data_IF_956530010930
#
_entry.id   IF_956530010930
#
_cell.length_a   1.000
_cell.length_b   1.000
_cell.length_c   1.000
_cell.angle_alpha   90.00
_cell.angle_beta   90.00
_cell.angle_gamma   90.00
#
_symmetry.space_group_name_H-M   'P 1'
#
loop_
_entity.id
_entity.type
_entity.pdbx_description
1 polymer ?
#
# COMPACT_ATOMS: atom_id res chain seq x y z
N UNK A 1 -14.22 0.26 3.11
CA UNK A 1 -13.70 -1.38 3.74
C UNK A 1 -14.69 -2.47 3.42
N UNK A 2 -14.66 -3.00 2.31
CA UNK A 2 -15.51 -4.41 1.92
C UNK A 2 -14.48 -5.51 2.30
N UNK A 3 -13.24 -5.61 2.17
CA UNK A 3 -12.55 -7.10 2.24
C UNK A 3 -11.82 -6.57 4.00
N UNK A 4 -11.81 -8.37 4.21
CA UNK A 4 -11.54 -8.36 5.57
C UNK A 4 -10.06 -8.06 6.08
N UNK A 5 -9.00 -8.22 5.31
CA UNK A 5 -8.01 -7.64 5.12
C UNK A 5 -7.19 -6.38 5.55
N UNK A 6 -8.43 -5.32 4.45
CA UNK A 6 -8.07 -4.25 4.49
C UNK A 6 -8.72 -3.64 5.75
N UNK A 7 -10.00 -4.41 6.60
CA UNK A 7 -10.51 -3.84 7.76
C UNK A 7 -9.30 -4.19 8.52
N UNK A 8 -8.73 -5.46 8.69
CA UNK A 8 -7.94 -5.69 10.08
C UNK A 8 -6.27 -5.18 9.96
N UNK A 9 -5.87 -4.70 8.65
CA UNK A 9 -4.91 -3.87 8.91
C UNK A 9 -5.39 -2.32 8.94
N UNK A 10 -6.52 -1.97 8.78
CA UNK A 10 -6.83 -0.46 9.18
C UNK A 10 -6.82 -0.68 10.11
N UNK A 11 -7.76 -1.34 11.35
CA UNK A 11 -8.00 -1.52 12.54
C UNK A 11 -6.48 -1.39 13.23
N UNK A 12 -5.47 -2.52 12.88
CA UNK A 12 -3.90 -2.71 13.29
C UNK A 12 -3.44 -1.28 13.54
N UNK A 13 -3.46 -0.03 12.66
CA UNK A 13 -3.17 0.56 12.09
C UNK A 13 -3.81 1.72 12.83
N UNK A 14 -4.67 1.90 13.20
CA UNK A 14 -5.51 3.06 13.93
C UNK A 14 -5.54 3.05 15.13
N UNK A 15 -5.09 1.47 15.90
CA UNK A 15 -5.10 0.98 17.53
C UNK A 15 -3.28 1.40 17.48
N UNK A 16 -2.42 1.46 16.25
CA UNK A 16 -0.93 2.78 16.52
C UNK A 16 -1.23 3.50 16.78
N UNK A 17 -1.73 4.51 15.53
CA UNK A 17 -1.38 5.90 15.62
C UNK A 17 -2.18 6.84 16.89
N UNK A 18 -3.32 6.02 17.32
CA UNK A 18 -3.86 6.62 18.90
C UNK A 18 -4.65 7.98 18.01
N UNK A 19 -4.31 8.56 18.99
CA UNK A 19 -4.62 9.91 18.60
C UNK A 19 -4.05 10.69 17.63
N UNK A 20 -2.43 10.50 17.15
CA UNK A 20 -1.73 10.73 15.99
C UNK A 20 -2.31 11.09 14.28
N UNK A 21 -2.04 11.63 13.22
CA UNK A 21 -2.27 11.36 12.86
C UNK A 21 -1.93 10.22 11.56
N UNK A 22 -0.68 9.58 11.95
CA UNK A 22 0.05 8.74 11.30
C UNK A 22 0.94 7.50 12.51
N UNK A 23 0.83 6.67 12.62
CA UNK A 23 1.62 6.10 13.21
C UNK A 23 3.46 5.83 12.57
N UNK A 24 4.42 5.97 13.89
CA UNK A 24 5.70 5.66 13.34
C UNK A 24 5.93 4.23 12.92
N UNK A 25 6.97 4.49 11.43
CA UNK A 25 7.57 3.18 10.56
C UNK A 25 7.62 2.12 11.92
N UNK A 26 8.65 2.71 12.72
CA UNK A 26 8.92 2.20 13.70
C UNK A 26 8.37 1.04 14.86
N UNK A 27 7.24 1.48 14.94
CA UNK A 27 6.24 1.10 15.65
C UNK A 27 5.15 -0.30 15.12
N UNK A 28 5.45 -0.37 13.62
CA UNK A 28 4.98 -1.76 12.81
C UNK A 28 5.88 -2.93 13.63
N UNK A 29 4.98 -3.46 13.82
CA UNK A 29 5.23 -5.03 14.13
C UNK A 29 4.43 -6.06 13.01
N UNK A 30 5.19 -6.56 11.90
CA UNK A 30 4.58 -7.36 11.43
C UNK A 30 4.01 -8.17 11.63
N UNK A 31 4.69 -9.46 12.97
CA UNK A 31 3.93 -10.40 13.50
C UNK A 31 2.50 -9.93 14.09
N UNK A 32 2.59 -8.82 14.11
CA UNK A 32 1.05 -8.47 14.74
C UNK A 32 -0.53 -8.32 13.72
N UNK A 33 0.11 -8.56 12.30
CA UNK A 33 -0.50 -8.38 10.86
C UNK A 33 -0.18 -9.76 9.94
N UNK A 34 0.50 -10.80 10.87
CA UNK A 34 0.64 -11.89 10.22
C UNK A 34 -0.25 -12.87 9.25
N UNK A 35 -1.34 -12.91 9.25
CA UNK A 35 -2.64 -13.14 8.97
C UNK A 35 -2.79 -12.32 7.26
N UNK A 36 -2.75 -11.31 7.10
CA UNK A 36 -2.60 -9.75 6.15
C UNK A 36 -1.55 -9.78 5.30
N UNK A 37 -0.23 -10.47 5.56
CA UNK A 37 1.15 -10.05 5.49
C UNK A 37 1.31 -10.34 3.83
N UNK A 38 0.84 -10.98 3.73
CA UNK A 38 0.98 -11.84 2.24
C UNK A 38 0.25 -10.84 1.39
N UNK A 39 -0.99 -10.00 1.54
CA UNK A 39 -1.45 -8.74 1.19
C UNK A 39 -1.32 -7.79 1.76
N UNK A 40 -0.05 -7.47 1.91
CA UNK A 40 0.84 -5.95 2.01
C UNK A 40 1.74 -6.04 1.34
N UNK A 41 1.82 -4.43 1.34
CA UNK A 41 3.23 -3.84 0.31
C UNK A 41 3.62 -2.54 1.56
N UNK A 42 4.84 -2.44 1.32
CA UNK A 42 5.13 -1.06 1.89
C UNK A 42 5.81 -0.10 1.08
N UNK A 43 5.66 1.04 0.33
CA UNK A 43 5.59 2.19 -0.57
C UNK A 43 6.82 3.29 0.59
N UNK A 44 7.81 3.41 -0.27
CA UNK A 44 8.58 4.46 0.44
C UNK A 44 8.54 5.73 -0.74
N UNK A 45 8.83 6.74 0.41
CA UNK A 45 8.05 8.41 -0.52
C UNK A 45 10.28 8.57 -0.76
N UNK A 46 10.08 8.62 -1.64
CA UNK A 46 11.42 8.86 -2.05
C UNK A 46 11.26 10.22 -3.05
N UNK A 47 12.61 11.14 -2.89
CA UNK A 47 13.14 12.45 -3.45
C UNK A 47 12.42 12.48 -4.74
N UNK A 48 12.86 11.46 -5.76
CA UNK A 48 12.22 11.23 -6.97
C UNK A 48 11.42 11.08 -7.47
N UNK A 49 10.34 11.05 -6.61
CA UNK A 49 8.91 10.86 -6.64
C UNK A 49 8.55 9.23 -7.26
N UNK A 50 9.44 8.23 -7.58
CA UNK A 50 9.50 7.30 -7.90
C UNK A 50 8.66 6.03 -7.42
N UNK A 51 8.55 6.01 -6.17
CA UNK A 51 7.70 5.65 -5.07
C UNK A 51 8.10 3.65 -4.87
N UNK A 52 9.39 3.53 -4.52
CA UNK A 52 9.24 2.35 -4.48
C UNK A 52 8.93 1.23 -3.46
N UNK A 53 8.52 0.11 -4.00
CA UNK A 53 7.93 -0.91 -3.09
C UNK A 53 8.79 -1.36 -2.39
N UNK A 54 9.16 -1.04 -0.77
CA UNK A 54 10.26 -1.83 -0.28
C UNK A 54 10.04 -3.14 0.61
N UNK A 55 8.77 -3.27 0.69
CA UNK A 55 8.08 -4.79 0.79
C UNK A 55 6.76 -5.24 -0.30
N UNK A 56 7.16 -6.24 -0.41
CA UNK A 56 5.50 -6.85 -1.36
C UNK A 56 5.52 -7.95 -0.57
N UNK A 57 4.22 -8.77 0.04
CA UNK A 57 3.89 -9.80 0.47
C UNK A 57 3.36 -11.08 -0.75
N UNK A 58 3.94 -12.04 -1.08
CA UNK A 58 3.80 -13.17 -1.35
C UNK A 58 2.35 -13.28 -2.45
N UNK A 59 1.38 -12.86 -1.92
CA UNK A 59 -0.14 -12.99 -2.87
C UNK A 59 -0.08 -11.42 -3.69
N UNK A 60 0.54 -10.78 -3.33
CA UNK A 60 0.77 -9.31 -4.47
C UNK A 60 1.76 -9.82 -5.06
N UNK A 61 2.55 -10.77 -5.06
CA UNK A 61 3.87 -10.69 -5.68
C UNK A 61 3.19 -11.69 -6.78
N UNK A 62 2.42 -12.68 -6.27
CA UNK A 62 1.67 -13.94 -7.44
C UNK A 62 0.64 -13.47 -8.26
N UNK A 63 0.03 -11.86 -7.58
CA UNK A 63 -0.96 -11.36 -8.81
C UNK A 63 -0.35 -10.62 -10.15
N UNK A 64 0.98 -9.88 -9.66
CA UNK A 64 1.52 -9.59 -10.70
C UNK A 64 2.42 -10.52 -11.27
N UNK A 65 2.39 -11.38 -10.88
CA UNK A 65 3.35 -12.53 -11.82
C UNK A 65 5.23 -12.23 -11.48
N UNK A 66 5.33 -11.39 -10.59
CA UNK A 66 6.70 -11.35 -10.47
C UNK A 66 7.09 -10.56 -9.31
N UNK A 67 8.25 -10.78 -8.58
CA UNK A 67 8.62 -9.51 -7.74
C UNK A 67 8.62 -8.01 -7.77
N UNK A 68 8.17 -7.59 -6.94
CA UNK A 68 7.86 -6.21 -7.01
C UNK A 68 8.71 -5.30 -6.06
N UNK A 69 9.27 -6.26 -4.90
CA UNK A 69 10.10 -5.14 -3.93
C UNK A 69 11.38 -4.53 -5.30
N UNK A 70 11.65 -3.44 -4.44
CA UNK A 70 12.37 -2.25 -5.16
C UNK A 70 11.83 -1.80 -6.56
N UNK A 71 10.87 -1.87 -7.35
CA UNK A 71 10.26 -1.42 -8.54
C UNK A 71 9.68 0.20 -8.17
N UNK A 72 8.94 0.79 -8.97
CA UNK A 72 8.04 1.78 -8.73
C UNK A 72 6.80 1.75 -8.40
N UNK A 73 5.91 1.16 -7.49
CA UNK A 73 4.46 1.07 -7.30
C UNK A 73 3.76 1.62 -8.44
N UNK A 74 3.86 2.89 -9.17
CA UNK A 74 3.50 3.37 -10.28
C UNK A 74 3.46 2.57 -11.10
N UNK A 75 4.33 1.86 -11.61
CA UNK A 75 4.62 0.90 -12.54
C UNK A 75 3.40 -0.08 -12.70
N UNK A 76 2.73 -0.03 -11.79
CA UNK A 76 1.60 -0.95 -11.84
C UNK A 76 -0.07 -0.45 -12.14
N UNK A 77 0.27 1.02 -12.61
CA UNK A 77 -1.16 1.71 -13.08
C UNK A 77 -1.05 2.26 -14.55
N UNK A 78 -0.20 2.19 -15.41
CA UNK A 78 -0.21 2.72 -16.88
C UNK A 78 -0.41 3.73 -16.57
N UNK A 79 -1.72 3.85 -17.59
CA UNK A 79 -2.08 4.99 -17.71
C UNK A 79 -2.52 5.95 -16.50
N UNK A 80 -2.83 5.38 -15.63
CA UNK A 80 -3.19 6.14 -14.17
C UNK A 80 -2.13 6.58 -13.44
N UNK A 81 -0.84 6.50 -13.52
CA UNK A 81 0.38 6.67 -13.18
C UNK A 81 0.18 8.14 -12.48
N UNK A 82 0.69 8.99 -12.99
CA UNK A 82 -0.12 10.48 -12.84
C UNK A 82 -0.75 10.77 -11.34
N UNK A 83 -2.21 10.20 -11.91
CA UNK A 83 -3.44 10.36 -11.01
C UNK A 83 -2.72 9.63 -9.53
N UNK A 84 -2.18 8.20 -9.01
CA UNK A 84 -1.31 7.75 -8.55
C UNK A 84 -0.81 8.05 -7.50
N UNK A 85 0.51 8.91 -8.13
CA UNK A 85 1.28 9.67 -8.11
C UNK A 85 0.56 10.85 -7.08
N UNK A 86 -0.39 11.23 -7.72
CA UNK A 86 -0.92 12.66 -6.79
C UNK A 86 -1.64 12.17 -5.53
N UNK A 87 -2.56 10.77 -5.41
CA UNK A 87 -3.06 10.44 -4.82
C UNK A 87 -1.92 10.41 -3.31
N UNK A 88 -0.82 9.72 -3.62
CA UNK A 88 0.10 8.83 -2.86
C UNK A 88 1.02 10.51 -2.06
N UNK A 89 0.86 11.77 -3.15
CA UNK A 89 1.64 13.12 -2.31
C UNK A 89 0.61 12.83 -1.00
N UNK A 90 -1.11 13.37 -1.65
CA UNK A 90 -1.90 13.55 -0.86
C UNK A 90 -2.34 12.75 0.33
N UNK A 91 -2.15 11.26 0.66
CA UNK A 91 -1.73 10.52 1.28
C UNK A 91 -0.79 10.96 2.85
N UNK A 92 0.49 11.33 2.23
CA UNK A 92 1.63 11.50 2.99
C UNK A 92 1.42 13.20 3.45
N UNK A 93 1.11 13.64 2.49
CA UNK A 93 1.03 15.13 3.53
C UNK A 93 -0.52 15.41 4.18
N UNK A 94 -1.51 14.86 3.86
CA UNK A 94 -2.50 15.19 4.62
C UNK A 94 -2.54 14.21 6.06
N UNK A 95 -1.63 12.69 5.85
CA UNK A 95 -2.04 12.01 6.41
C UNK A 95 -3.58 11.18 6.77
N UNK A 96 -4.10 11.29 5.76
CA UNK A 96 -5.13 10.66 5.69
C UNK A 96 -5.47 9.15 4.84
N UNK A 97 -6.03 8.09 5.81
CA UNK A 97 -6.17 6.82 5.13
C UNK A 97 -7.18 6.86 3.83
N UNK A 98 -6.51 6.04 2.48
CA UNK A 98 -7.49 5.78 1.96
C UNK A 98 -7.67 4.64 0.73
N UNK A 99 -9.02 4.38 0.80
CA UNK A 99 -9.43 3.09 0.24
C UNK A 99 -10.04 3.25 -1.14
N UNK A 100 -8.99 2.57 -2.02
CA UNK A 100 -10.07 2.66 -3.46
C UNK A 100 -9.97 1.32 -4.31
N UNK A 101 -10.50 1.61 -4.88
CA UNK A 101 -10.83 0.38 -6.03
C UNK A 101 -9.65 0.02 -6.78
N UNK A 102 -9.04 -0.96 -7.38
CA UNK A 102 -7.94 -0.85 -8.35
C UNK A 102 -8.70 -2.13 -9.45
N UNK A 103 -8.18 -2.01 -10.42
CA UNK A 103 -7.93 -3.36 -11.38
C UNK A 103 -6.80 -4.01 -11.43
N UNK A 104 -6.70 -5.08 -11.66
CA UNK A 104 -5.14 -5.96 -11.96
C UNK A 104 -5.35 -6.45 -13.88
N UNK A 105 -5.31 -5.53 -14.65
CA UNK A 105 -4.80 -5.83 -15.71
C UNK A 105 -3.14 -7.16 -16.03
N UNK A 106 -3.07 -7.92 -16.27
CA UNK A 106 -2.36 -8.98 -16.64
C UNK A 106 -2.47 -9.27 -17.99
N UNK A 107 -1.63 -9.18 -19.11
CA UNK A 107 -2.17 -10.17 -19.94
C UNK A 107 -2.12 -11.44 -20.10
N UNK A 108 -3.11 -11.82 -20.79
CA UNK A 108 -3.50 -13.11 -20.88
C UNK A 108 -4.33 -13.52 -19.75
N UNK A 109 -4.70 -12.40 -18.41
CA UNK A 109 -5.32 -13.08 -17.52
C UNK A 109 -6.46 -12.24 -17.73
N UNK A 110 -7.88 -12.68 -16.90
CA UNK A 110 -8.85 -11.75 -16.97
C UNK A 110 -8.95 -10.79 -15.64
N UNK A 111 -9.51 -9.27 -15.74
CA UNK A 111 -9.26 -8.38 -15.15
C UNK A 111 -10.06 -8.88 -13.42
N UNK A 112 -9.40 -8.08 -12.52
CA UNK A 112 -9.86 -8.85 -11.10
C UNK A 112 -9.86 -7.36 -10.24
N UNK A 113 -10.89 -7.23 -9.90
CA UNK A 113 -11.20 -6.40 -9.24
C UNK A 113 -10.43 -6.21 -7.34
N UNK A 114 -9.40 -5.33 -7.31
CA UNK A 114 -9.07 -5.20 -5.99
C UNK A 114 -9.47 -4.39 -4.78
N UNK A 115 -9.38 -4.49 -3.93
CA UNK A 115 -9.72 -3.47 -2.99
C UNK A 115 -8.10 -2.84 -2.55
N UNK A 116 -7.57 -1.32 -2.57
CA UNK A 116 -6.08 -0.93 -2.38
C UNK A 116 -6.34 -0.21 -1.33
N UNK A 117 -5.95 -0.45 0.36
CA UNK A 117 -5.92 0.52 1.40
C UNK A 117 -4.38 1.43 1.64
N UNK A 118 -4.13 2.32 1.38
CA UNK A 118 -3.31 3.21 1.69
C UNK A 118 -3.07 3.82 3.06
N UNK A 119 -1.99 3.46 3.74
CA UNK A 119 -1.93 3.90 4.87
C UNK A 119 -1.09 4.77 5.26
N UNK A 120 -1.01 6.22 5.73
CA UNK A 120 0.53 6.81 6.11
C UNK A 120 1.03 6.38 7.22
N UNK A 121 2.07 6.40 7.08
CA UNK A 121 3.34 6.09 8.36
C UNK A 121 4.48 6.87 8.49
N UNK A 122 4.40 7.51 9.62
CA UNK A 122 5.18 8.59 9.87
C UNK A 122 6.85 7.78 9.40
N UNK A 123 8.12 8.88 9.42
CA UNK A 123 9.46 8.48 8.99
C UNK A 123 10.14 9.75 9.68
N UNK A 124 11.24 8.59 10.83
CA UNK A 124 12.10 9.82 11.50
C UNK A 124 13.24 9.61 11.07
N UNK A 125 13.69 10.41 9.38
CA UNK A 125 14.75 9.97 8.25
C UNK A 125 14.96 10.15 6.95
#
# INVERSE_FOLDING_TARGET
>A
MRQQATRELYSYWNGLRRQRAAPDRAEIDPSAIRSVLSDTFMIEADRDGLFPLRLSGARINALWARDLKGRSFLDLWGADRANVAAVLLTVMDGACPIVAGAQSALPGRPPIDLELLLLPLRHHG
#
